data_IF_699898255503
#
_entry.id   IF_699898255503
#
_cell.length_a   1.000
_cell.length_b   1.000
_cell.length_c   1.000
_cell.angle_alpha   90.00
_cell.angle_beta   90.00
_cell.angle_gamma   90.00
#
_symmetry.space_group_name_H-M   'P 1'
#
loop_
_entity.id
_entity.type
_entity.pdbx_description
1 polymer ?
#
# COMPACT_ATOMS: atom_id res chain seq x y z
N UNK A 1 -17.73 -29.79 44.43
CA UNK A 1 -17.96 -29.39 43.43
C UNK A 1 -17.16 -28.11 43.30
N UNK A 2 -16.25 -28.12 42.48
CA UNK A 2 -15.29 -26.07 42.05
C UNK A 2 -16.24 -25.62 41.41
N UNK A 3 -16.31 -24.41 42.54
CA UNK A 3 -17.06 -23.31 41.37
C UNK A 3 -15.88 -22.61 40.95
N UNK A 4 -15.92 -22.36 39.80
CA UNK A 4 -14.91 -21.43 38.64
C UNK A 4 -15.28 -20.06 39.33
N UNK A 5 -14.33 -19.42 38.92
CA UNK A 5 -13.57 -18.27 39.63
C UNK A 5 -14.96 -17.34 38.46
N UNK A 6 -15.90 -16.16 39.25
CA UNK A 6 -16.80 -15.51 38.30
C UNK A 6 -16.04 -14.71 37.65
N UNK A 7 -14.92 -14.20 37.50
CA UNK A 7 -14.27 -13.41 36.25
C UNK A 7 -14.60 -14.21 34.45
N UNK A 8 -13.60 -15.41 34.52
CA UNK A 8 -13.65 -16.38 34.11
C UNK A 8 -15.08 -16.31 33.21
N UNK A 9 -15.98 -16.65 34.25
CA UNK A 9 -17.37 -16.94 34.04
C UNK A 9 -17.66 -15.48 33.07
N UNK A 10 -17.54 -14.58 33.56
CA UNK A 10 -18.00 -12.92 33.03
C UNK A 10 -17.20 -12.91 31.80
N UNK A 11 -15.50 -12.99 31.14
CA UNK A 11 -15.25 -13.02 30.46
C UNK A 11 -15.65 -14.16 29.15
N UNK A 12 -15.85 -15.32 29.85
CA UNK A 12 -16.66 -15.76 28.22
C UNK A 12 -18.25 -15.62 28.06
N UNK A 13 -18.50 -14.62 28.86
CA UNK A 13 -19.76 -14.62 28.18
C UNK A 13 -19.98 -13.34 27.66
N UNK A 14 -18.74 -12.60 27.40
CA UNK A 14 -18.65 -11.20 26.69
C UNK A 14 -18.06 -11.82 25.49
N UNK A 15 -17.29 -12.29 25.46
CA UNK A 15 -16.69 -12.95 24.17
C UNK A 15 -17.81 -13.46 23.21
N UNK A 16 -18.49 -14.36 23.84
CA UNK A 16 -19.95 -14.71 23.42
C UNK A 16 -20.95 -14.17 23.00
N UNK A 17 -21.13 -12.75 23.41
CA UNK A 17 -22.25 -11.54 23.01
C UNK A 17 -21.32 -11.30 21.48
N UNK A 18 -19.79 -11.07 21.36
CA UNK A 18 -19.50 -10.65 20.53
C UNK A 18 -18.68 -11.66 19.57
N UNK A 19 -19.75 -12.72 19.71
CA UNK A 19 -18.87 -13.91 18.69
C UNK A 19 -19.48 -13.61 16.82
N UNK A 20 -18.50 -13.53 15.91
CA UNK A 20 -18.66 -13.11 15.03
C UNK A 20 -19.73 -14.40 14.45
N UNK A 21 -20.56 -13.89 13.41
CA UNK A 21 -21.49 -15.17 12.38
C UNK A 21 -20.15 -15.79 11.59
N UNK A 22 -20.84 -17.08 11.29
CA UNK A 22 -19.78 -18.17 9.88
C UNK A 22 -19.30 -16.98 8.74
N UNK A 23 -20.23 -16.82 8.06
CA UNK A 23 -20.36 -15.19 6.75
C UNK A 23 -19.68 -14.18 7.11
N UNK A 24 -19.42 -13.63 8.48
CA UNK A 24 -18.62 -12.26 8.54
C UNK A 24 -17.08 -13.09 8.83
N UNK A 25 -16.86 -14.44 9.06
CA UNK A 25 -15.91 -15.01 9.31
C UNK A 25 -15.13 -15.14 7.66
N UNK A 26 -16.31 -15.49 7.11
CA UNK A 26 -15.69 -16.22 5.90
C UNK A 26 -15.60 -14.84 4.26
N UNK A 27 -16.19 -13.73 4.45
CA UNK A 27 -16.01 -12.54 4.26
C UNK A 27 -14.74 -12.11 4.58
N UNK A 28 -14.36 -12.19 5.92
CA UNK A 28 -12.87 -11.51 6.06
C UNK A 28 -11.51 -12.71 5.89
N UNK A 29 -12.40 -13.73 4.95
CA UNK A 29 -10.94 -14.85 4.83
C UNK A 29 -10.37 -15.79 6.11
N UNK A 30 -11.18 -15.52 7.17
CA UNK A 30 -10.70 -15.99 8.22
C UNK A 30 -11.67 -17.51 8.46
N UNK A 31 -12.84 -17.73 7.87
CA UNK A 31 -12.92 -19.01 7.51
C UNK A 31 -12.86 -19.37 6.08
N UNK A 32 -12.64 -20.40 5.73
CA UNK A 32 -11.85 -20.56 4.53
C UNK A 32 -12.50 -22.10 3.95
N UNK A 33 -13.80 -22.34 3.23
CA UNK A 33 -14.56 -23.33 2.53
C UNK A 33 -13.59 -23.98 1.45
N UNK A 34 -13.17 -25.28 1.88
CA UNK A 34 -12.70 -25.88 0.50
C UNK A 34 -12.49 -25.37 -0.84
N UNK A 35 -11.90 -24.39 -1.21
CA UNK A 35 -12.16 -23.94 -2.59
C UNK A 35 -10.91 -24.33 -3.43
N UNK A 36 -10.38 -25.32 -3.05
CA UNK A 36 -9.61 -26.06 -4.03
C UNK A 36 -9.87 -26.30 -5.67
N UNK A 37 -11.01 -26.54 -5.59
CA UNK A 37 -11.21 -26.67 -7.41
C UNK A 37 -11.53 -25.41 -7.92
N UNK A 38 -11.83 -24.26 -6.98
CA UNK A 38 -12.16 -23.03 -7.78
C UNK A 38 -10.58 -22.47 -8.11
N UNK A 39 -9.33 -22.62 -6.90
CA UNK A 39 -8.01 -22.18 -6.76
C UNK A 39 -7.29 -22.91 -8.11
N UNK A 40 -7.44 -24.70 -8.85
CA UNK A 40 -7.13 -25.59 -9.80
C UNK A 40 -7.74 -24.99 -10.98
N UNK A 41 -9.16 -24.30 -11.00
CA UNK A 41 -9.50 -23.64 -12.29
C UNK A 41 -8.90 -22.13 -12.55
N UNK A 42 -8.76 -21.13 -11.52
CA UNK A 42 -8.01 -20.23 -11.53
C UNK A 42 -6.82 -20.23 -12.04
N UNK A 43 -6.27 -21.17 -11.87
CA UNK A 43 -4.56 -21.77 -12.37
C UNK A 43 -5.22 -21.70 -13.52
N UNK A 44 -5.33 -22.92 -14.29
CA UNK A 44 -5.95 -23.44 -15.21
C UNK A 44 -6.07 -22.54 -15.98
N UNK A 45 -7.03 -21.43 -16.02
CA UNK A 45 -7.59 -20.62 -17.04
C UNK A 45 -6.46 -19.45 -16.78
N UNK A 46 -5.72 -18.91 -15.52
CA UNK A 46 -4.38 -18.07 -15.94
C UNK A 46 -3.67 -18.52 -16.91
N UNK A 47 -3.14 -20.12 -16.82
CA UNK A 47 -2.01 -20.83 -17.36
C UNK A 47 -2.58 -20.69 -19.22
N UNK A 48 -3.69 -20.50 -19.50
CA UNK A 48 -4.31 -20.17 -21.15
C UNK A 48 -4.27 -19.53 -21.18
N UNK A 49 -4.44 -17.86 -20.67
CA UNK A 49 -4.46 -16.51 -20.43
C UNK A 49 -3.18 -16.18 -20.75
N UNK A 50 -1.70 -16.41 -20.19
CA UNK A 50 -0.32 -16.25 -20.22
C UNK A 50 0.16 -16.85 -21.30
N UNK A 51 -0.32 -18.56 -21.93
CA UNK A 51 0.04 -18.89 -23.12
C UNK A 51 -0.16 -18.37 -24.24
N UNK A 52 -1.72 -17.72 -24.08
CA UNK A 52 -2.00 -16.65 -25.36
C UNK A 52 -1.66 -15.23 -25.18
N UNK A 53 -0.69 -15.28 -24.54
CA UNK A 53 -0.62 -13.53 -24.33
C UNK A 53 0.31 -12.92 -25.60
N UNK A 54 -0.61 -11.62 -26.18
CA UNK A 54 -0.32 -11.03 -27.62
C UNK A 54 1.11 -10.55 -27.50
N UNK A 55 1.99 -10.78 -28.56
CA UNK A 55 3.27 -9.93 -28.53
C UNK A 55 3.27 -8.54 -28.90
N UNK A 56 4.39 -8.01 -28.63
CA UNK A 56 4.50 -6.41 -28.91
C UNK A 56 4.02 -6.31 -30.31
N UNK A 57 4.75 -6.91 -31.34
CA UNK A 57 4.45 -6.36 -32.76
C UNK A 57 3.04 -6.88 -32.97
N UNK A 58 2.37 -8.09 -32.30
CA UNK A 58 0.70 -7.93 -33.01
C UNK A 58 -0.23 -6.64 -31.93
N UNK A 59 0.07 -6.12 -30.94
CA UNK A 59 -0.18 -5.36 -30.41
C UNK A 59 0.04 -4.08 -31.29
N UNK A 60 0.73 -3.75 -31.81
CA UNK A 60 0.89 -2.67 -32.81
C UNK A 60 0.49 -2.98 -34.29
N UNK A 61 0.57 -4.46 -35.08
CA UNK A 61 -0.41 -4.75 -35.78
C UNK A 61 -1.60 -4.05 -35.40
N UNK A 62 -2.61 -4.67 -34.72
CA UNK A 62 -3.97 -4.38 -33.94
C UNK A 62 -4.13 -2.42 -33.56
N UNK A 63 -2.91 -1.65 -33.41
CA UNK A 63 -3.08 0.00 -33.06
C UNK A 63 -3.23 -0.22 -31.32
N UNK A 64 -3.12 -1.56 -31.17
CA UNK A 64 -3.46 -0.98 -29.78
C UNK A 64 -1.81 0.08 -28.62
N UNK A 65 -1.08 -0.47 -29.45
CA UNK A 65 0.07 0.09 -28.74
C UNK A 65 0.43 1.03 -29.88
N UNK A 66 0.51 2.50 -30.19
CA UNK A 66 1.09 2.92 -31.13
C UNK A 66 2.46 3.90 -30.51
N UNK A 67 3.21 3.93 -30.95
CA UNK A 67 4.51 4.82 -31.18
C UNK A 67 4.54 5.76 -32.16
N UNK A 68 4.87 7.26 -31.99
CA UNK A 68 4.78 8.08 -32.84
C UNK A 68 6.37 8.27 -32.90
N UNK A 69 6.89 8.04 -34.48
CA UNK A 69 7.82 7.90 -35.47
C UNK A 69 8.87 8.93 -35.15
N UNK A 70 7.94 10.23 -35.43
CA UNK A 70 8.54 11.39 -35.52
C UNK A 70 7.98 12.25 -33.87
N UNK A 71 9.83 12.48 -33.37
CA UNK A 71 9.73 13.31 -32.00
C UNK A 71 10.09 14.88 -32.41
N UNK A 72 9.38 16.21 -32.29
CA UNK A 72 9.70 16.87 -32.47
C UNK A 72 10.98 17.61 -31.16
N UNK A 73 12.13 17.72 -31.80
CA UNK A 73 13.00 18.10 -30.94
C UNK A 73 13.59 19.69 -31.11
N UNK A 74 13.37 20.56 -29.70
CA UNK A 74 13.73 22.00 -29.69
C UNK A 74 15.13 22.15 -28.87
N UNK A 75 15.83 23.31 -29.07
CA UNK A 75 16.50 23.98 -28.15
C UNK A 75 16.39 24.23 -26.89
N UNK A 76 16.82 23.42 -25.98
CA UNK A 76 16.52 23.81 -24.24
C UNK A 76 17.64 25.47 -24.56
N UNK A 77 17.64 26.04 -23.46
CA UNK A 77 17.69 27.79 -23.40
C UNK A 77 19.40 27.13 -22.77
N UNK A 78 20.22 27.97 -23.49
CA UNK A 78 21.40 27.23 -22.71
C UNK A 78 22.27 28.84 -21.17
N UNK A 79 21.79 28.30 -20.32
CA UNK A 79 21.97 28.99 -19.40
C UNK A 79 22.92 28.18 -18.22
N UNK A 80 23.50 28.89 -16.92
CA UNK A 80 23.82 27.89 -16.06
C UNK A 80 22.93 27.99 -15.18
N UNK A 81 22.50 26.51 -14.81
CA UNK A 81 21.33 25.70 -14.09
C UNK A 81 22.00 25.42 -12.76
N UNK A 82 23.60 25.29 -12.50
CA UNK A 82 24.40 25.00 -11.22
C UNK A 82 23.43 25.78 -9.83
N UNK A 83 23.22 25.46 -9.14
CA UNK A 83 23.06 25.19 -7.65
C UNK A 83 23.46 25.00 -6.62
N UNK A 84 23.60 25.41 -5.13
CA UNK A 84 24.49 24.50 -4.36
C UNK A 84 23.41 24.05 -3.69
N UNK A 85 23.85 23.11 -2.96
CA UNK A 85 23.40 21.53 -2.77
C UNK A 85 23.65 21.71 -1.16
N UNK A 86 22.67 22.76 -0.44
CA UNK A 86 22.97 22.52 0.82
C UNK A 86 22.99 21.55 1.69
N UNK A 87 21.82 20.60 1.32
CA UNK A 87 21.50 19.35 1.84
C UNK A 87 22.78 18.55 1.83
N UNK A 88 23.92 18.21 1.22
CA UNK A 88 25.16 18.20 1.31
C UNK A 88 25.68 18.48 2.69
N UNK A 89 25.76 19.45 3.55
CA UNK A 89 26.69 20.23 4.26
C UNK A 89 26.08 20.00 5.73
N UNK A 90 24.52 19.21 5.42
CA UNK A 90 24.24 19.02 7.41
C UNK A 90 25.03 17.94 7.90
N UNK A 91 25.05 18.34 9.52
CA UNK A 91 25.63 17.31 10.25
C UNK A 91 24.77 16.79 10.29
N UNK A 92 24.98 15.63 11.47
CA UNK A 92 24.43 14.74 11.94
C UNK A 92 23.45 15.61 13.01
N UNK A 93 23.70 16.64 14.09
CA UNK A 93 22.99 17.19 14.97
C UNK A 93 21.77 18.29 13.86
N UNK A 94 21.85 18.73 12.66
CA UNK A 94 21.02 19.67 12.17
C UNK A 94 20.22 18.41 11.64
N UNK A 95 20.36 17.40 10.94
CA UNK A 95 19.19 16.51 10.91
C UNK A 95 18.96 16.17 12.07
N UNK A 96 18.84 15.83 13.51
CA UNK A 96 18.17 15.61 14.28
C UNK A 96 17.22 17.08 14.70
N UNK A 97 17.48 18.17 14.27
CA UNK A 97 16.63 19.35 14.45
C UNK A 97 15.55 19.23 13.53
N UNK A 98 16.11 18.94 12.15
CA UNK A 98 15.04 19.60 11.03
C UNK A 98 13.90 17.87 11.03
N UNK A 99 14.72 16.83 12.28
CA UNK A 99 13.91 15.70 12.54
C UNK A 99 13.20 15.67 13.07
N UNK A 100 13.03 16.25 14.27
CA UNK A 100 12.59 16.96 15.55
C UNK A 100 11.23 17.88 14.80
N UNK A 101 11.78 18.96 14.50
CA UNK A 101 10.51 20.09 13.56
C UNK A 101 9.64 19.80 12.34
N UNK A 102 10.19 19.03 11.97
CA UNK A 102 9.71 18.31 10.69
C UNK A 102 8.45 17.37 11.22
N UNK A 103 8.24 16.49 12.74
CA UNK A 103 7.72 16.19 13.26
C UNK A 103 6.61 16.76 14.13
N UNK A 104 7.07 18.07 14.53
CA UNK A 104 6.36 18.98 15.32
C UNK A 104 5.08 19.63 14.43
N UNK A 105 5.41 19.85 13.43
CA UNK A 105 4.90 20.76 12.12
C UNK A 105 4.00 19.21 11.63
N UNK A 106 4.34 18.40 11.13
CA UNK A 106 3.36 17.47 11.10
C UNK A 106 2.20 16.80 12.03
N UNK A 107 2.50 17.09 13.22
CA UNK A 107 1.65 16.47 14.50
C UNK A 107 0.60 17.96 14.81
N UNK A 108 1.02 18.88 14.58
CA UNK A 108 0.54 20.60 15.03
C UNK A 108 -0.56 21.58 13.86
N UNK A 109 0.47 21.18 12.66
CA UNK A 109 0.05 22.25 11.95
C UNK A 109 -0.29 22.13 10.35
N UNK A 110 0.31 20.75 10.19
CA UNK A 110 0.00 20.16 8.64
C UNK A 110 -1.41 19.40 8.53
N UNK A 111 -2.26 20.11 8.14
CA UNK A 111 -3.86 19.71 7.83
C UNK A 111 -3.61 18.39 6.54
N UNK A 112 -4.08 17.43 7.60
CA UNK A 112 -4.60 16.19 6.76
C UNK A 112 -5.49 15.99 6.53
N UNK A 113 -6.47 15.14 6.08
CA UNK A 113 -7.78 14.70 6.30
C UNK A 113 -8.16 13.14 7.20
N UNK A 114 -8.51 13.09 8.11
CA UNK A 114 -8.72 12.05 9.16
C UNK A 114 -7.77 10.69 8.33
N UNK A 115 -8.82 9.93 7.27
CA UNK A 115 -8.87 9.16 6.72
C UNK A 115 -7.34 8.93 5.94
N UNK A 116 -6.86 9.50 5.87
CA UNK A 116 -5.16 9.77 5.44
C UNK A 116 -4.09 10.08 6.82
N UNK A 117 -4.52 10.74 7.71
CA UNK A 117 -3.46 10.65 8.38
C UNK A 117 -2.56 9.29 8.93
N UNK A 118 -3.05 7.57 8.95
CA UNK A 118 -1.97 6.87 8.68
C UNK A 118 -1.04 7.00 7.63
N UNK A 119 -1.02 7.89 6.91
CA UNK A 119 -0.20 7.86 6.11
C UNK A 119 1.24 9.38 6.23
N UNK A 120 0.61 9.81 7.14
CA UNK A 120 1.70 11.22 7.92
C UNK A 120 3.08 10.51 7.69
N UNK A 121 4.16 10.29 7.25
CA UNK A 121 5.57 10.00 7.38
C UNK A 121 6.29 10.49 8.59
N UNK A 122 6.05 10.30 9.68
CA UNK A 122 7.16 10.96 10.91
C UNK A 122 8.65 10.47 10.47
N UNK A 123 9.39 11.27 11.24
CA UNK A 123 10.86 10.84 11.11
C UNK A 123 11.33 10.10 12.34
N UNK A 124 11.95 9.21 12.71
CA UNK A 124 12.96 9.03 13.95
C UNK A 124 13.18 10.21 14.54
N UNK A 125 13.44 10.52 16.14
CA UNK A 125 13.75 10.90 16.87
C UNK A 125 15.85 10.90 16.29
#
# INVERSE_FOLDING_TARGET
>A
MLQLPNAFVLFFFRRLSQRPTAEELEQRNILQPDRQAEKREIKRRLTRKLSQRPTVAELQARKILRFNEYVEVTDAQDYDRRADKPWTKLTPADKAAIRKELNEFKSCEMEVHEDSKQFTRYHRP
#
